data_IF_976202334594
#
_entry.id   IF_976202334594
#
_cell.length_a   1.000
_cell.length_b   1.000
_cell.length_c   1.000
_cell.angle_alpha   90.00
_cell.angle_beta   90.00
_cell.angle_gamma   90.00
#
_symmetry.space_group_name_H-M   'P 1'
#
loop_
_entity.id
_entity.type
_entity.pdbx_description
1 polymer ?
#
# COMPACT_ATOMS: atom_id res chain seq x y z
N UNK A 1 -1.66 -18.23 2.62
CA UNK A 1 -0.66 -16.84 2.14
C UNK A 1 -0.86 -16.21 1.56
N UNK A 2 -1.14 -14.69 2.00
CA UNK A 2 -1.44 -13.60 0.67
C UNK A 2 0.03 -12.84 0.98
N UNK A 3 0.63 -12.65 -0.16
CA UNK A 3 1.86 -11.65 -0.04
C UNK A 3 1.34 -10.32 -0.37
N UNK A 4 1.81 -9.41 0.32
CA UNK A 4 1.55 -8.21 0.38
C UNK A 4 2.73 -7.17 0.24
N UNK A 5 3.02 -5.97 -1.19
CA UNK A 5 3.83 -5.36 -1.32
C UNK A 5 3.17 -3.95 -0.51
N UNK A 6 4.34 -2.97 0.12
CA UNK A 6 4.26 -1.73 0.23
C UNK A 6 5.25 -0.80 0.12
N UNK A 7 4.95 0.29 -0.73
CA UNK A 7 5.90 1.37 -1.14
C UNK A 7 6.01 2.32 0.45
N UNK A 8 7.35 2.95 0.68
CA UNK A 8 7.41 4.20 1.06
C UNK A 8 7.88 5.26 -0.07
N UNK A 9 7.08 5.88 -0.13
CA UNK A 9 6.76 7.19 -0.85
C UNK A 9 7.77 8.53 -0.35
N UNK A 10 8.31 8.96 -0.77
CA UNK A 10 9.11 10.11 0.27
C UNK A 10 8.95 11.23 -1.35
N UNK A 11 9.08 12.27 -0.71
CA UNK A 11 9.04 13.87 -1.47
C UNK A 11 9.20 15.01 -0.73
N UNK A 12 9.98 15.72 -1.02
CA UNK A 12 10.51 16.99 -0.08
C UNK A 12 10.81 16.74 1.38
N UNK A 13 11.41 15.36 1.55
CA UNK A 13 11.89 14.92 2.71
C UNK A 13 10.47 14.21 3.88
N UNK A 14 9.26 14.16 3.02
CA UNK A 14 8.22 14.09 3.48
C UNK A 14 7.52 12.56 3.12
N UNK A 15 7.23 11.63 4.10
CA UNK A 15 6.65 10.53 3.98
C UNK A 15 4.94 10.59 3.65
N UNK A 16 4.53 9.75 2.48
CA UNK A 16 3.34 9.84 2.07
C UNK A 16 2.58 8.15 2.91
N UNK A 17 1.72 8.84 3.88
CA UNK A 17 0.78 7.70 4.79
C UNK A 17 -0.54 8.51 4.48
N UNK A 18 -1.80 6.87 4.39
CA UNK A 18 -2.60 7.13 4.18
C UNK A 18 -3.23 7.06 5.59
N UNK A 19 -4.53 7.14 6.34
CA UNK A 19 -5.59 6.71 6.99
C UNK A 19 -6.46 6.10 6.94
N UNK A 20 -6.73 4.34 7.33
CA UNK A 20 -7.32 3.35 7.61
C UNK A 20 -8.21 3.73 7.20
N UNK A 21 -9.50 3.30 6.27
CA UNK A 21 -10.72 3.65 6.94
C UNK A 21 -11.83 2.99 7.61
N UNK A 22 -12.81 3.34 8.07
CA UNK A 22 -13.12 3.36 9.61
C UNK A 22 -13.78 2.10 10.22
N UNK A 23 -14.20 1.37 9.11
CA UNK A 23 -14.55 0.35 8.79
C UNK A 23 -13.45 -1.04 8.44
N UNK A 24 -12.35 -0.89 7.88
CA UNK A 24 -11.16 -1.82 8.23
C UNK A 24 -11.06 -1.99 9.19
N UNK A 25 -10.23 -3.65 8.93
CA UNK A 25 -9.25 -3.88 10.33
C UNK A 25 -8.16 -3.25 10.82
N UNK A 26 -8.06 -2.78 11.71
CA UNK A 26 -7.43 -1.79 12.63
C UNK A 26 -7.83 -0.32 12.56
N UNK A 27 -9.13 0.13 12.89
CA UNK A 27 -9.45 1.57 12.06
C UNK A 27 -8.89 2.30 12.82
N UNK A 28 -8.77 3.52 12.09
CA UNK A 28 -7.72 4.54 12.41
C UNK A 28 -6.28 4.74 12.58
N UNK A 29 -6.15 3.69 12.37
CA UNK A 29 -4.46 3.81 12.33
C UNK A 29 -3.83 4.18 10.91
N UNK A 30 -2.84 4.56 11.11
CA UNK A 30 -1.92 4.92 9.38
C UNK A 30 -1.27 3.68 9.02
N UNK A 31 -1.61 4.01 7.73
CA UNK A 31 -0.84 2.76 6.72
C UNK A 31 0.08 3.34 5.48
N UNK A 32 0.95 2.37 4.89
CA UNK A 32 1.64 2.98 3.72
C UNK A 32 0.45 2.27 2.51
N UNK A 33 0.85 3.19 1.58
CA UNK A 33 0.49 2.47 0.54
C UNK A 33 0.87 1.01 0.41
N UNK A 34 -0.33 0.27 -0.25
CA UNK A 34 0.00 -1.46 -0.12
C UNK A 34 -0.72 -1.84 -1.19
N UNK A 35 -0.58 -2.86 -1.73
CA UNK A 35 -1.31 -3.87 -2.58
C UNK A 35 -1.06 -5.32 -2.15
N UNK A 36 -1.90 -6.16 -2.09
CA UNK A 36 -2.07 -7.75 -2.59
C UNK A 36 -1.45 -8.01 -4.03
N UNK A 37 -0.43 -9.29 -3.61
CA UNK A 37 0.15 -9.63 -4.91
C UNK A 37 -0.48 -10.57 -5.28
N UNK A 38 -0.42 -10.66 -6.76
CA UNK A 38 -1.51 -11.63 -7.76
C UNK A 38 -0.17 -12.74 -8.02
N UNK A 39 -0.48 -13.20 -8.29
CA UNK A 39 0.42 -14.54 -9.37
C UNK A 39 0.99 -14.43 -10.47
N UNK A 40 2.73 -14.47 -10.53
CA UNK A 40 3.28 -13.96 -11.49
C UNK A 40 3.64 -12.41 -11.17
N UNK A 41 2.90 -11.32 -10.35
CA UNK A 41 3.24 -10.23 -10.33
C UNK A 41 5.04 -10.33 -9.69
N UNK A 42 5.61 -9.25 -9.97
CA UNK A 42 6.16 -8.73 -9.25
C UNK A 42 5.93 -7.92 -7.89
N UNK A 43 6.86 -7.09 -7.16
CA UNK A 43 6.23 -6.10 -5.87
C UNK A 43 6.13 -4.98 -6.62
N UNK A 44 6.55 -4.40 -7.88
CA UNK A 44 6.91 -2.93 -8.17
C UNK A 44 5.70 -3.58 -9.51
N UNK A 45 5.01 -4.33 -10.13
CA UNK A 45 4.18 -4.53 -10.99
C UNK A 45 2.66 -4.35 -10.00
N UNK A 46 2.65 -5.13 -8.90
CA UNK A 46 1.46 -4.93 -7.76
C UNK A 46 1.38 -3.47 -7.20
N UNK A 47 2.37 -2.96 -6.90
CA UNK A 47 2.26 -1.30 -6.69
C UNK A 47 1.91 -0.35 -7.68
N UNK A 48 2.38 -0.43 -8.44
CA UNK A 48 1.79 0.13 -9.82
C UNK A 48 0.48 0.08 -10.29
N UNK A 49 0.21 -1.11 -9.84
CA UNK A 49 -1.46 -1.10 -10.40
C UNK A 49 -2.19 -0.70 -9.27
N UNK A 50 -1.75 -0.76 -7.77
CA UNK A 50 -2.36 -0.33 -6.51
C UNK A 50 -2.60 0.81 -6.94
N UNK A 51 -1.49 1.84 -6.82
CA UNK A 51 -1.40 3.33 -6.95
C UNK A 51 -2.23 4.17 -8.26
N UNK A 52 -2.62 3.19 -9.19
CA UNK A 52 -3.63 3.37 -9.75
C UNK A 52 -4.80 3.29 -9.98
N UNK A 53 -5.21 2.25 -8.70
CA UNK A 53 -6.99 2.08 -8.20
C UNK A 53 -7.39 3.24 -6.97
#
# INVERSE_FOLDING_TARGET
MKVVAAAILINDGKIFIAKRKLFAEGPEKWEFPNGKMQLGETPEQCLQRAMQE
#
